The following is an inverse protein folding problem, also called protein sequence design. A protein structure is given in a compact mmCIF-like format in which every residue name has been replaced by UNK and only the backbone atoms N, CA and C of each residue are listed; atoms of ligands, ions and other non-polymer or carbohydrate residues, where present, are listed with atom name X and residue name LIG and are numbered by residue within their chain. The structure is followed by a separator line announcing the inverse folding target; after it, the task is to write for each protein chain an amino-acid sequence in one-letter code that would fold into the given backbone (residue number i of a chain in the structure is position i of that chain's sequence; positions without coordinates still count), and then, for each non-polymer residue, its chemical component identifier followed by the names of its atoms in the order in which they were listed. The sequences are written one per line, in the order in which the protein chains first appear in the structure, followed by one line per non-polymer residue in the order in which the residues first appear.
data_IF_400293769761
#
_entry.id   IF_400293769761
#
_cell.length_a   1.000
_cell.length_b   1.000
_cell.length_c   1.000
_cell.angle_alpha   90.00
_cell.angle_beta   90.00
_cell.angle_gamma   90.00
#
_symmetry.space_group_name_H-M   'P 1'
#
loop_
_entity.id
_entity.type
_entity.pdbx_description
1 polymer ?
#
# COMPACT_ATOMS: atom_id res chain seq x y z
N UNK A 1 35.55 31.85 -13.34
CA UNK A 1 33.94 31.90 -14.30
C UNK A 1 33.74 30.57 -14.51
N UNK A 2 34.79 29.67 -15.76
CA UNK A 2 34.35 28.92 -16.20
C UNK A 2 33.82 27.80 -15.20
N UNK A 3 35.06 27.10 -14.57
CA UNK A 3 35.08 26.70 -13.55
C UNK A 3 33.98 26.15 -12.74
N UNK A 4 33.52 27.00 -11.98
CA UNK A 4 32.23 27.48 -11.22
C UNK A 4 30.74 27.20 -11.61
N UNK A 5 30.98 27.50 -13.44
CA UNK A 5 29.68 26.76 -13.33
C UNK A 5 30.02 25.69 -14.27
N UNK A 6 30.72 25.19 -14.62
CA UNK A 6 30.91 23.37 -14.33
C UNK A 6 30.44 22.81 -13.53
N UNK A 7 30.45 23.00 -12.46
CA UNK A 7 30.83 22.52 -10.97
C UNK A 7 29.16 22.17 -10.60
N UNK A 8 28.45 23.90 -11.03
CA UNK A 8 27.38 24.40 -10.85
C UNK A 8 26.39 23.01 -11.53
N UNK A 9 26.52 23.03 -13.18
CA UNK A 9 26.01 22.06 -13.73
C UNK A 9 26.19 20.71 -13.46
N UNK A 10 26.97 19.84 -13.09
CA UNK A 10 27.67 18.83 -12.38
C UNK A 10 26.34 18.53 -10.86
N UNK A 11 26.30 19.82 -10.13
CA UNK A 11 25.48 19.55 -9.44
C UNK A 11 23.84 19.61 -9.51
N UNK A 12 23.35 20.91 -10.47
CA UNK A 12 22.34 20.24 -10.64
C UNK A 12 21.86 18.89 -11.21
N UNK A 13 22.78 18.12 -12.21
CA UNK A 13 22.44 16.81 -12.97
C UNK A 13 22.43 15.65 -11.64
N UNK A 14 23.35 15.99 -10.58
CA UNK A 14 23.18 15.29 -9.64
C UNK A 14 21.88 14.90 -8.66
N UNK A 15 21.46 16.41 -8.98
CA UNK A 15 20.21 16.71 -8.17
C UNK A 15 19.20 16.25 -8.86
N UNK A 16 19.07 16.19 -9.87
CA UNK A 16 18.27 15.48 -11.02
C UNK A 16 18.31 14.21 -11.26
N UNK A 17 19.07 13.46 -11.37
CA UNK A 17 19.46 12.19 -11.66
C UNK A 17 19.27 11.16 -9.89
N UNK A 18 19.29 11.91 -8.56
CA UNK A 18 19.11 11.58 -7.39
C UNK A 18 17.05 11.80 -7.16
N UNK A 19 16.90 12.62 -7.72
CA UNK A 19 15.31 12.81 -7.75
C UNK A 19 14.66 11.65 -8.74
N UNK A 20 15.10 11.87 -9.83
CA UNK A 20 14.78 10.61 -10.50
C UNK A 20 14.50 9.02 -10.34
N UNK A 21 15.84 8.34 -9.19
CA UNK A 21 16.31 7.59 -8.79
C UNK A 21 15.06 7.22 -7.79
N UNK A 22 14.76 8.41 -7.13
CA UNK A 22 13.75 8.18 -5.91
C UNK A 22 12.40 7.96 -6.17
N UNK A 23 11.79 9.22 -7.49
CA UNK A 23 10.78 8.44 -7.75
C UNK A 23 10.45 7.06 -8.58
N UNK A 24 11.56 6.73 -8.97
CA UNK A 24 11.77 5.42 -9.40
C UNK A 24 11.67 3.94 -8.66
N UNK A 25 12.11 4.60 -7.06
CA UNK A 25 12.32 3.82 -6.09
C UNK A 25 11.14 3.59 -5.65
N UNK A 26 9.94 4.12 -5.24
CA UNK A 26 8.80 3.48 -4.91
C UNK A 26 8.29 2.45 -5.25
N UNK A 27 8.19 2.74 -7.14
CA UNK A 27 7.86 1.74 -7.93
C UNK A 27 8.91 0.10 -7.48
N UNK A 28 9.72 0.21 -7.89
CA UNK A 28 10.77 -1.33 -7.76
C UNK A 28 10.35 -1.66 -6.08
N UNK A 29 10.58 -0.75 -5.09
CA UNK A 29 10.73 -1.03 -3.82
C UNK A 29 8.68 -1.56 -3.65
N UNK A 30 8.18 -1.37 -4.07
CA UNK A 30 7.02 -2.09 -3.56
C UNK A 30 6.79 -3.66 -4.93
N UNK A 31 7.86 -3.49 -5.47
CA UNK A 31 7.94 -4.97 -6.96
C UNK A 31 8.55 -5.59 -6.18
N UNK A 32 9.45 -5.36 -5.32
CA UNK A 32 10.37 -6.76 -4.40
C UNK A 32 9.78 -6.63 -3.47
N UNK A 33 8.63 -6.34 -2.83
CA UNK A 33 7.81 -6.42 -1.65
C UNK A 33 7.93 -7.93 -1.06
N UNK A 34 8.15 -8.04 0.18
CA UNK A 34 7.83 -9.86 0.40
C UNK A 34 6.71 -9.54 1.10
N UNK A 35 5.62 -10.41 1.26
CA UNK A 35 4.45 -10.87 1.64
C UNK A 35 4.55 -11.16 3.13
N UNK A 36 4.08 -10.30 4.02
CA UNK A 36 4.02 -11.03 5.41
C UNK A 36 2.95 -10.97 5.96
N UNK A 37 3.16 -12.24 6.44
CA UNK A 37 2.47 -13.36 7.52
C UNK A 37 1.25 -14.23 6.58
N UNK A 38 0.13 -14.87 6.98
CA UNK A 38 -0.84 -15.51 6.10
C UNK A 38 -1.65 -15.13 5.49
N UNK A 39 -2.17 -14.89 4.66
CA UNK A 39 -3.41 -14.54 3.86
C UNK A 39 -4.47 -14.45 3.94
N UNK A 40 -5.08 -13.63 4.25
CA UNK A 40 -6.89 -13.53 4.88
C UNK A 40 -7.51 -13.67 3.81
N UNK A 41 -8.58 -15.01 3.64
CA UNK A 41 -8.80 -15.15 3.11
C UNK A 41 -10.84 -14.84 3.23
N UNK A 42 -11.43 -14.72 2.54
CA UNK A 42 -12.80 -14.12 2.91
C UNK A 42 -13.49 -15.31 3.58
N UNK A 43 -14.86 -15.03 4.44
CA UNK A 43 -15.65 -16.38 4.95
C UNK A 43 -16.27 -17.23 3.73
N UNK A 44 -16.87 -16.77 2.60
CA UNK A 44 -17.47 -17.39 1.23
C UNK A 44 -16.32 -17.75 0.77
N UNK A 45 -14.76 -17.06 0.65
CA UNK A 45 -13.58 -18.32 -0.25
C UNK A 45 -13.77 -17.21 -1.32
N UNK A 46 -14.43 -16.11 -1.92
CA UNK A 46 -14.23 -15.26 -2.89
C UNK A 46 -13.18 -14.41 -2.75
N UNK A 47 -12.74 -14.18 -1.67
CA UNK A 47 -11.72 -12.93 -1.83
C UNK A 47 -10.34 -13.60 -1.11
N UNK A 48 -9.17 -13.32 -1.40
CA UNK A 48 -7.83 -13.50 -0.81
C UNK A 48 -7.09 -11.83 -0.70
N UNK A 49 -7.35 -11.69 0.57
CA UNK A 49 -5.77 -10.19 0.81
C UNK A 49 -4.87 -10.75 1.35
N UNK A 50 -3.78 -10.05 1.13
CA UNK A 50 -2.54 -10.17 0.86
C UNK A 50 -1.59 -9.16 1.46
N UNK A 51 -0.66 -8.87 2.53
CA UNK A 51 -0.24 -8.23 3.32
C UNK A 51 1.17 -7.92 2.76
N UNK A 52 1.68 -6.99 2.38
CA UNK A 52 2.83 -6.61 1.76
C UNK A 52 3.72 -5.64 2.84
N UNK A 53 5.22 -6.10 3.11
CA UNK A 53 6.13 -5.15 3.66
C UNK A 53 6.87 -4.24 2.54
N UNK A 54 6.74 -2.96 2.60
CA UNK A 54 7.82 -2.51 1.63
C UNK A 54 9.23 -2.96 1.90
N UNK A 55 9.95 -2.95 -0.24
CA UNK A 55 11.39 -2.92 0.23
C UNK A 55 12.01 -1.89 0.61
N UNK A 56 12.40 -0.97 1.36
CA UNK A 56 12.20 0.50 1.01
C UNK A 56 14.59 0.34 1.00
N UNK A 57 14.79 0.62 0.49
CA UNK A 57 16.63 1.18 0.56
C UNK A 57 16.62 2.56 1.03
N UNK A 58 16.14 3.21 1.21
CA UNK A 58 15.95 4.26 2.35
C UNK A 58 15.36 4.53 3.00
N UNK A 59 15.93 4.95 4.35
CA UNK A 59 15.42 5.38 5.64
C UNK A 59 13.59 5.82 5.73
N UNK A 60 12.95 5.11 6.64
CA UNK A 60 11.46 5.43 6.07
C UNK A 60 10.92 6.93 6.20
N UNK A 61 11.91 8.25 6.79
CA UNK A 61 11.35 8.79 6.86
C UNK A 61 11.28 9.93 5.65
N UNK A 62 12.10 9.15 4.39
CA UNK A 62 12.41 10.02 3.35
C UNK A 62 11.02 9.35 2.25
N UNK A 63 10.41 8.30 3.10
CA UNK A 63 8.77 7.74 2.23
C UNK A 63 8.02 8.90 3.06
N UNK A 64 7.03 9.07 1.92
CA UNK A 64 5.97 10.48 1.92
C UNK A 64 4.92 9.56 2.76
N UNK A 65 3.89 9.52 3.81
CA UNK A 65 3.26 9.07 4.60
C UNK A 65 1.68 9.63 3.96
N UNK A 66 0.92 8.94 3.09
CA UNK A 66 -0.85 8.69 3.01
C UNK A 66 -1.47 8.66 4.16
N UNK A 67 -2.45 9.51 3.73
CA UNK A 67 -3.59 9.34 5.10
C UNK A 67 -4.87 8.37 4.59
N UNK A 68 -5.70 7.58 5.01
CA UNK A 68 -6.14 6.70 4.13
C UNK A 68 -7.90 7.74 4.06
N UNK A 69 -7.89 8.63 4.20
CA UNK A 69 -8.78 9.91 3.76
C UNK A 69 -7.74 10.53 2.57
N UNK A 70 -8.40 10.66 1.51
CA UNK A 70 -7.67 11.25 0.60
C UNK A 70 -7.51 13.06 0.81
N UNK A 71 -8.74 13.30 1.69
CA UNK A 71 -8.80 14.57 1.40
C UNK A 71 -8.00 15.48 2.25
N UNK A 72 -7.08 14.47 3.31
CA UNK A 72 -5.91 14.98 4.44
C UNK A 72 -4.82 14.60 3.54
N UNK A 73 -3.80 15.65 3.50
CA UNK A 73 -2.87 15.66 3.12
C UNK A 73 -1.74 14.94 3.71
N UNK A 74 -1.25 14.30 2.88
CA UNK A 74 0.36 13.70 2.61
C UNK A 74 1.20 14.27 3.58
N UNK A 75 1.93 13.31 4.81
CA UNK A 75 2.79 13.84 5.99
C UNK A 75 4.42 13.73 4.80
N UNK A 76 4.91 14.74 4.76
CA UNK A 76 6.40 14.72 4.52
C UNK A 76 7.53 14.56 5.79
N UNK A 77 8.13 13.67 5.97
CA UNK A 77 9.44 13.27 6.82
C UNK A 77 8.61 12.29 8.22
N UNK A 78 7.82 12.06 8.19
CA UNK A 78 6.62 11.37 8.80
C UNK A 78 7.68 9.90 9.37
N UNK A 79 6.74 9.83 10.56
CA UNK A 79 7.87 8.18 11.24
C UNK A 79 6.44 7.56 11.41
N UNK A 80 7.42 6.39 10.57
CA UNK A 80 6.11 5.34 10.05
C UNK A 80 6.39 4.25 11.45
N UNK A 81 5.24 3.88 12.25
CA UNK A 81 5.09 2.73 12.89
C UNK A 81 5.31 1.34 12.01
N UNK A 82 4.30 0.62 11.61
CA UNK A 82 4.33 -0.36 10.73
C UNK A 82 3.66 0.29 9.53
N UNK A 83 5.16 0.26 8.32
CA UNK A 83 4.29 0.31 6.75
C UNK A 83 3.95 -0.70 6.23
N UNK A 84 2.73 -1.05 5.53
CA UNK A 84 2.81 -1.99 4.74
C UNK A 84 1.57 -1.82 3.60
N UNK A 85 1.39 -2.35 2.97
CA UNK A 85 0.26 -2.23 1.69
C UNK A 85 -0.67 -3.82 1.73
N UNK A 86 -1.78 -4.11 0.20
CA UNK A 86 -2.59 -5.11 0.32
C UNK A 86 -2.34 -5.00 -1.10
N UNK A 87 -2.50 -5.89 -1.04
CA UNK A 87 -3.11 -6.65 -2.50
C UNK A 87 -4.21 -7.46 -2.32
N UNK A 88 -5.14 -7.52 -3.17
CA UNK A 88 -6.66 -8.11 -2.98
C UNK A 88 -6.30 -8.65 -4.27
N UNK A 89 -7.19 -10.05 -4.27
CA UNK A 89 -6.93 -11.21 -5.45
C UNK A 89 -8.54 -11.36 -4.96
N UNK A 90 -8.52 -11.84 -6.72
CA UNK A 90 -9.89 -13.29 -6.65
C UNK A 90 -9.26 -14.28 -6.19
N UNK A 91 -9.83 -15.13 -5.32
CA UNK A 91 -9.37 -16.06 -4.40
C UNK A 91 -9.45 -17.21 -5.64
N UNK A 92 -10.32 -17.26 -6.32
CA UNK A 92 -11.02 -18.41 -7.03
C UNK A 92 -10.16 -18.79 -8.26
N UNK A 93 -9.66 -17.37 -8.88
CA UNK A 93 -8.93 -17.41 -10.29
C UNK A 93 -7.47 -16.96 -9.93
N UNK A 94 -7.52 -16.27 -9.10
CA UNK A 94 -5.74 -15.51 -8.72
C UNK A 94 -5.62 -14.14 -8.86
N UNK A 95 -6.69 -13.70 -10.02
CA UNK A 95 -6.57 -12.61 -10.43
C UNK A 95 -5.88 -11.23 -9.30
N UNK A 96 -5.24 -10.04 -9.87
CA UNK A 96 -5.17 -9.15 -8.88
C UNK A 96 -6.29 -8.02 -9.40
N UNK A 97 -6.99 -8.14 -7.97
CA UNK A 97 -8.09 -6.51 -8.08
C UNK A 97 -7.82 -5.27 -8.19
N UNK A 98 -7.10 -5.27 -7.22
CA UNK A 98 -6.54 -4.23 -6.30
C UNK A 98 -5.13 -4.24 -5.68
N UNK A 99 -4.18 -3.46 -5.90
CA UNK A 99 -3.32 -3.04 -4.59
C UNK A 99 -3.57 -1.31 -3.69
N UNK A 100 -3.28 -1.85 -2.72
CA UNK A 100 -3.24 -0.11 -1.70
C UNK A 100 -2.11 0.64 -2.30
N UNK A 101 -2.14 1.93 -1.99
CA UNK A 101 -0.72 2.90 -1.82
C UNK A 101 -0.12 2.12 -0.15
N UNK A 102 1.04 2.43 0.04
CA UNK A 102 1.54 2.20 1.74
C UNK A 102 1.33 2.91 2.93
N UNK A 103 0.25 2.49 3.22
CA UNK A 103 -0.01 3.01 4.47
C UNK A 103 0.61 2.81 6.15
N UNK A 104 0.62 3.98 6.57
CA UNK A 104 0.58 3.08 7.85
C UNK A 104 0.02 2.26 9.07
N UNK A 105 0.10 1.05 9.44
CA UNK A 105 -0.95 0.35 10.01
C UNK A 105 -0.76 0.34 11.15
N UNK A 106 -0.39 0.47 11.61
CA UNK A 106 0.04 0.93 13.30
C UNK A 106 -1.21 2.16 13.69
N UNK A 107 -1.26 2.85 12.82
CA UNK A 107 -2.68 3.56 12.66
C UNK A 107 -3.53 3.97 12.10
N UNK A 108 -3.76 3.69 10.81
CA UNK A 108 -4.80 2.74 9.86
C UNK A 108 -5.38 1.57 9.73
N UNK A 109 -4.66 0.76 10.10
CA UNK A 109 -4.64 -0.58 9.85
C UNK A 109 -5.84 -1.33 10.91
N UNK A 110 -6.47 -2.33 10.96
CA UNK A 110 -7.46 -2.91 12.18
C UNK A 110 -8.04 -4.48 11.19
N UNK A 111 -9.21 -4.54 11.87
CA UNK A 111 -9.91 -5.77 11.42
C UNK A 111 -10.53 -5.57 9.73
N UNK A 112 -10.22 -7.06 9.05
CA UNK A 112 -10.71 -6.98 7.92
C UNK A 112 -12.16 -6.85 8.12
N UNK A 113 -12.84 -6.15 7.21
CA UNK A 113 -14.11 -5.94 6.32
C UNK A 113 -14.07 -6.57 5.29
N UNK A 114 -15.06 -7.61 4.42
CA UNK A 114 -15.20 -7.90 3.20
C UNK A 114 -16.65 -7.54 2.75
N UNK A 115 -16.41 -6.27 2.92
CA UNK A 115 -17.81 -5.43 2.21
C UNK A 115 -18.98 -5.34 2.23
N UNK A 116 -19.66 -6.42 2.94
CA UNK A 116 -20.81 -6.85 3.53
C UNK A 116 -21.95 -5.55 2.62
N UNK A 117 -22.39 -4.89 3.61
CA UNK A 117 -23.33 -4.02 2.63
C UNK A 117 -22.47 -2.77 1.87
N UNK A 118 -21.50 -2.37 2.16
CA UNK A 118 -20.41 -1.09 1.46
C UNK A 118 -20.19 -1.48 0.48
N UNK A 119 -20.24 -2.41 -0.45
CA UNK A 119 -19.44 -2.79 -1.58
C UNK A 119 -17.93 -2.95 -1.61
N UNK A 120 -17.19 -2.52 -0.58
CA UNK A 120 -15.53 -2.14 -0.30
C UNK A 120 -15.24 -2.91 1.04
N UNK A 121 -14.51 -3.67 0.46
CA UNK A 121 -13.11 -4.37 1.18
C UNK A 121 -12.23 -3.52 1.74
N UNK A 122 -12.35 -3.71 3.13
CA UNK A 122 -11.25 -2.66 3.68
C UNK A 122 -10.50 -3.35 5.59
N UNK A 123 -9.43 -2.64 5.60
CA UNK A 123 -8.59 -3.22 6.61
C UNK A 123 -8.72 -1.84 8.06
N UNK A 124 -9.40 -1.62 9.20
CA UNK A 124 -9.29 -0.36 9.38
C UNK A 124 -10.25 0.71 9.03
N UNK A 125 -9.47 1.73 8.72
CA UNK A 125 -9.46 2.28 8.07
C UNK A 125 -8.97 2.65 6.29
N UNK A 126 -8.62 1.47 6.07
CA UNK A 126 -7.76 1.26 4.70
C UNK A 126 -8.50 0.98 3.92
N UNK A 127 -9.31 1.39 2.93
CA UNK A 127 -10.16 1.02 1.92
C UNK A 127 -9.07 -0.10 0.47
N UNK A 128 -9.39 -1.05 0.37
CA UNK A 128 -8.17 -2.24 0.03
C UNK A 128 -9.08 -2.18 -1.50
N UNK A 129 -10.16 -2.45 -2.04
CA UNK A 129 -11.16 -2.34 -3.40
C UNK A 129 -12.39 -3.21 -3.52
N UNK A 130 -12.82 -2.92 -4.10
CA UNK A 130 -14.48 -2.91 -4.23
C UNK A 130 -15.08 -4.28 -4.54
N UNK A 131 -15.78 -5.16 -3.99
CA UNK A 131 -16.48 -6.22 -4.12
C UNK A 131 -16.72 -6.83 -5.53
N UNK A 132 -16.77 -8.04 -6.06
CA UNK A 132 -16.95 -8.50 -7.28
C UNK A 132 -18.23 -8.24 -7.02
N UNK A 133 -19.39 -8.20 -8.43
CA UNK A 133 -20.65 -8.46 -8.20
C UNK A 133 -21.09 -9.90 -7.56
N UNK A 134 -20.57 -11.18 -8.10
CA UNK A 134 -21.14 -12.28 -7.78
C UNK A 134 -20.19 -12.83 -6.38
N UNK A 135 -19.86 -12.22 -5.72
CA UNK A 135 -19.30 -12.10 -4.17
C UNK A 135 -19.42 -11.01 -3.12
N UNK A 136 -20.93 -10.10 -3.89
CA UNK A 136 -21.22 -9.06 -2.21
C UNK A 136 -21.70 -9.90 -1.05
N UNK A 137 -22.26 -10.87 -1.10
CA UNK A 137 -22.51 -11.43 0.30
C UNK A 137 -21.67 -12.08 1.24
N UNK A 138 -20.09 -11.90 1.51
CA UNK A 138 -19.23 -12.50 2.35
C UNK A 138 -19.22 -12.11 3.64
N UNK A 139 -20.67 -12.37 4.48
CA UNK A 139 -20.79 -12.00 5.91
C UNK A 139 -20.29 -12.96 6.38
N UNK A 140 -19.10 -12.36 7.38
CA UNK A 140 -19.14 -13.47 8.26
C UNK A 140 -20.01 -14.54 9.18
N UNK A 141 -19.76 -15.81 8.56
CA UNK A 141 -20.46 -17.37 9.00
C UNK A 141 -20.76 -16.65 10.33
N UNK A 142 -21.75 -16.65 11.10
CA UNK A 142 -21.96 -16.73 12.55
C UNK A 142 -21.65 -18.07 13.34
N UNK A 143 -20.24 -18.09 13.64
CA UNK A 143 -19.83 -18.94 14.84
C UNK A 143 -20.90 -19.17 15.73
N UNK A 144 -21.52 -20.28 15.64
CA UNK A 144 -22.35 -20.61 16.67
C UNK A 144 -21.79 -21.01 17.90
N UNK A 145 -21.80 -20.82 19.22
CA UNK A 145 -21.18 -21.35 20.49
C UNK A 145 -21.66 -22.61 20.65
#
# INVERSE_FOLDING_TARGET
MKLLSLRLKFVIACIIIASSLWIASEWWEKGLAQRSGEPDISPGGCYRVELFKPFWILPMMFHSMPHPDSEVPRKWLPSWGYPAFFRLYDHRTGELISETEIYDLESAGGQMSWGDKSGEISAGMISIGPNLPDCMDDVPSRVHP
#
